data_IF_953144544339
#
_entry.id   IF_953144544339
#
_cell.length_a   1.000
_cell.length_b   1.000
_cell.length_c   1.000
_cell.angle_alpha   90.00
_cell.angle_beta   90.00
_cell.angle_gamma   90.00
#
_symmetry.space_group_name_H-M   'P 1'
#
loop_
_entity.id
_entity.type
_entity.pdbx_description
1 polymer ?
#
# COMPACT_ATOMS: atom_id res chain seq x y z
N UNK A 1 3.21 61.52 38.60
CA UNK A 1 3.66 60.81 39.85
C UNK A 1 4.19 59.33 39.46
N UNK A 2 5.35 59.40 40.13
CA UNK A 2 5.55 58.09 40.38
C UNK A 2 5.06 56.42 40.32
N UNK A 3 5.52 55.60 39.04
CA UNK A 3 5.24 54.37 39.69
C UNK A 3 6.49 54.34 41.12
N UNK A 4 5.72 52.33 41.43
CA UNK A 4 6.87 51.62 41.53
C UNK A 4 6.79 50.26 40.89
N UNK A 5 8.10 49.75 40.44
CA UNK A 5 8.09 48.36 39.19
C UNK A 5 8.03 46.98 40.51
N UNK A 6 7.70 46.48 40.32
CA UNK A 6 8.28 44.85 40.85
C UNK A 6 9.04 44.18 39.82
N UNK A 7 9.98 43.92 40.80
CA UNK A 7 11.20 42.50 39.85
C UNK A 7 10.96 41.35 40.07
N UNK A 8 11.58 40.81 38.41
CA UNK A 8 10.90 39.52 38.29
C UNK A 8 12.01 38.64 39.33
N UNK A 9 11.20 37.34 40.15
CA UNK A 9 12.06 36.29 40.33
C UNK A 9 13.57 35.49 39.68
N UNK A 10 14.75 35.07 39.82
CA UNK A 10 15.43 34.34 39.54
C UNK A 10 15.22 33.20 39.01
N UNK A 11 15.56 32.56 37.92
CA UNK A 11 15.58 31.53 37.11
C UNK A 11 16.73 29.91 37.76
N UNK A 12 16.23 29.36 38.12
CA UNK A 12 16.91 28.12 38.69
C UNK A 12 17.33 27.25 37.81
N UNK A 13 18.17 27.10 36.69
CA UNK A 13 19.13 26.03 36.05
C UNK A 13 19.17 24.76 36.99
N UNK A 14 18.30 23.93 36.65
CA UNK A 14 18.95 22.67 36.68
C UNK A 14 19.28 21.63 35.69
N UNK A 15 20.65 21.12 35.77
CA UNK A 15 20.91 20.42 34.69
C UNK A 15 20.99 19.14 35.52
N UNK A 16 20.34 18.12 34.43
CA UNK A 16 20.21 16.98 34.69
C UNK A 16 21.12 16.00 34.47
N UNK A 17 22.11 15.10 34.95
CA UNK A 17 22.84 14.66 33.84
C UNK A 17 22.59 13.79 33.22
N UNK A 18 23.55 13.27 31.81
CA UNK A 18 23.10 12.14 30.94
C UNK A 18 23.51 10.70 31.41
N UNK A 19 21.72 10.09 30.96
CA UNK A 19 21.72 8.50 30.97
C UNK A 19 22.81 7.67 30.51
N UNK A 20 23.34 7.07 31.14
CA UNK A 20 24.69 6.36 30.12
C UNK A 20 23.87 5.15 30.14
N UNK A 21 23.25 4.45 28.88
CA UNK A 21 23.26 3.28 28.77
C UNK A 21 24.61 2.21 28.87
N UNK A 22 24.21 1.27 29.28
CA UNK A 22 25.53 0.28 29.25
C UNK A 22 25.79 -0.59 27.80
N UNK A 23 26.36 -0.81 26.93
CA UNK A 23 26.98 -1.41 25.82
C UNK A 23 27.29 -2.81 26.30
N UNK A 24 25.76 -3.69 25.95
CA UNK A 24 25.76 -5.06 26.00
C UNK A 24 27.01 -5.23 25.09
N UNK A 25 28.17 -6.06 25.66
CA UNK A 25 29.37 -6.99 25.07
C UNK A 25 28.69 -8.03 24.18
N UNK A 26 28.78 -7.95 22.65
CA UNK A 26 28.45 -9.10 21.99
C UNK A 26 29.64 -10.09 21.69
N UNK A 27 29.42 -11.36 22.81
CA UNK A 27 30.08 -12.49 22.99
C UNK A 27 30.33 -12.92 21.49
N UNK A 28 31.68 -13.19 21.13
CA UNK A 28 31.96 -13.75 19.68
C UNK A 28 32.11 -15.46 20.06
N UNK A 29 31.16 -15.91 19.22
CA UNK A 29 30.51 -17.27 18.91
C UNK A 29 31.60 -17.72 18.27
N UNK A 30 32.62 -18.15 18.04
CA UNK A 30 33.18 -19.33 17.83
C UNK A 30 32.95 -20.40 16.88
N UNK A 31 32.88 -20.97 16.18
CA UNK A 31 32.03 -21.89 15.24
C UNK A 31 33.73 -22.83 15.08
N UNK A 32 34.00 -23.77 16.21
CA UNK A 32 35.26 -24.72 15.84
C UNK A 32 34.11 -26.07 14.79
N UNK A 33 35.13 -26.05 13.49
CA UNK A 33 35.44 -27.10 12.68
C UNK A 33 35.61 -28.10 13.36
N UNK A 34 34.86 -29.54 13.30
CA UNK A 34 35.83 -30.48 13.41
C UNK A 34 36.65 -31.09 12.34
N UNK A 35 37.54 -31.86 13.13
CA UNK A 35 39.14 -32.67 12.73
C UNK A 35 38.83 -33.48 11.37
N UNK A 36 39.48 -33.54 9.96
CA UNK A 36 39.76 -34.32 9.36
C UNK A 36 40.35 -35.76 9.83
N UNK A 37 39.39 -36.91 9.91
CA UNK A 37 39.46 -37.73 9.45
C UNK A 37 40.47 -38.73 8.61
N UNK A 38 42.07 -39.40 8.82
CA UNK A 38 42.72 -39.97 8.18
C UNK A 38 42.60 -41.26 7.66
N UNK A 39 42.74 -41.87 6.63
CA UNK A 39 42.39 -43.14 6.07
C UNK A 39 42.92 -44.19 6.83
N UNK A 40 43.01 -44.89 7.82
CA UNK A 40 43.51 -46.73 7.44
C UNK A 40 42.15 -48.01 7.83
N UNK A 41 42.60 -48.96 7.31
CA UNK A 41 42.67 -50.35 6.98
C UNK A 41 41.25 -51.00 7.60
N UNK A 42 40.94 -51.96 6.70
CA UNK A 42 39.44 -52.82 6.92
C UNK A 42 40.41 -54.10 7.84
N UNK A 43 39.19 -55.19 8.14
CA UNK A 43 39.16 -55.76 7.01
C UNK A 43 37.23 -56.10 7.26
N UNK A 44 36.92 -56.83 6.00
CA UNK A 44 35.69 -57.55 5.61
C UNK A 44 34.98 -58.25 6.78
N UNK A 45 33.55 -58.63 6.89
CA UNK A 45 32.96 -59.54 7.27
C UNK A 45 32.15 -59.34 6.67
N UNK A 46 31.03 -60.68 6.13
CA UNK A 46 29.99 -60.94 5.23
C UNK A 46 28.79 -61.05 5.83
N UNK A 47 27.91 -60.50 5.50
CA UNK A 47 26.11 -60.71 5.91
C UNK A 47 25.36 -60.20 6.91
N UNK A 48 24.56 -59.34 6.69
CA UNK A 48 23.18 -59.41 6.33
C UNK A 48 22.70 -57.80 5.85
N UNK A 49 21.75 -57.68 4.73
CA UNK A 49 21.28 -56.68 4.33
C UNK A 49 20.87 -55.27 5.63
N UNK A 50 20.91 -54.24 5.58
CA UNK A 50 20.06 -53.04 6.25
C UNK A 50 19.24 -52.73 5.70
N UNK A 51 17.09 -53.36 7.18
CA UNK A 51 16.54 -53.02 6.53
C UNK A 51 16.89 -51.11 5.98
N UNK A 52 16.71 -50.82 5.39
CA UNK A 52 16.14 -49.03 4.92
C UNK A 52 15.09 -48.86 5.23
N UNK A 53 14.97 -48.43 6.40
CA UNK A 53 13.47 -47.78 6.80
C UNK A 53 13.71 -46.36 5.97
N UNK A 54 12.85 -46.38 4.73
CA UNK A 54 12.51 -45.11 4.42
C UNK A 54 11.65 -44.16 5.43
N UNK A 55 12.40 -43.29 5.72
CA UNK A 55 11.41 -41.96 6.15
C UNK A 55 10.97 -41.46 5.02
N UNK A 56 9.87 -41.80 5.59
CA UNK A 56 8.60 -41.29 4.71
C UNK A 56 8.72 -39.78 5.27
N UNK A 57 9.56 -38.44 4.93
CA UNK A 57 9.01 -37.53 5.52
C UNK A 57 7.34 -37.01 4.81
N UNK A 58 6.49 -37.11 5.44
CA UNK A 58 5.28 -36.39 5.09
C UNK A 58 5.79 -35.27 4.97
N UNK A 59 5.55 -34.63 3.39
CA UNK A 59 5.44 -33.45 3.26
C UNK A 59 4.21 -32.57 3.72
N UNK A 60 4.43 -31.91 5.26
CA UNK A 60 3.62 -31.26 5.12
C UNK A 60 2.70 -30.41 4.13
N UNK A 61 1.48 -30.61 4.00
CA UNK A 61 0.39 -30.12 2.78
C UNK A 61 1.13 -28.89 3.09
N UNK A 62 1.59 -28.37 1.88
CA UNK A 62 1.60 -26.72 1.96
C UNK A 62 0.35 -26.50 1.62
N UNK A 63 0.32 -24.98 2.23
CA UNK A 63 -1.40 -24.54 2.51
C UNK A 63 -1.42 -24.25 0.79
N UNK A 64 -2.57 -24.93 0.50
CA UNK A 64 -2.93 -25.01 -1.47
C UNK A 64 -3.29 -23.57 -1.43
N UNK A 65 -1.80 -23.29 -2.52
CA UNK A 65 -2.20 -22.19 -3.48
C UNK A 65 -3.72 -21.87 -3.85
N UNK A 66 -3.82 -20.36 -3.34
CA UNK A 66 -5.44 -20.32 -3.63
C UNK A 66 -5.38 -20.58 -5.20
N UNK A 67 -6.58 -21.11 -5.68
CA UNK A 67 -6.79 -20.77 -6.88
C UNK A 67 -6.52 -20.02 -8.01
N UNK A 68 -5.71 -20.52 -9.04
CA UNK A 68 -5.00 -20.28 -10.46
C UNK A 68 -6.78 -19.04 -10.41
N UNK A 69 -6.25 -18.19 -10.97
CA UNK A 69 -6.51 -16.95 -11.51
C UNK A 69 -6.83 -17.23 -13.45
N UNK A 70 -7.88 -17.15 -13.77
CA UNK A 70 -7.50 -17.79 -15.51
C UNK A 70 -7.86 -16.34 -15.74
N UNK A 71 -7.06 -16.16 -17.48
CA UNK A 71 -7.40 -14.88 -18.27
C UNK A 71 -8.91 -15.27 -19.02
N UNK A 72 -9.34 -13.76 -18.79
CA UNK A 72 -10.86 -13.56 -19.38
C UNK A 72 -10.34 -13.46 -20.99
N UNK A 73 -10.99 -13.89 -22.39
CA UNK A 73 -10.70 -13.44 -23.43
C UNK A 73 -11.66 -12.33 -23.45
N UNK A 74 -12.82 -12.10 -22.80
CA UNK A 74 -13.32 -10.70 -23.24
C UNK A 74 -13.91 -10.40 -21.46
N UNK A 75 -14.36 -8.95 -21.57
CA UNK A 75 -14.29 -8.32 -20.34
C UNK A 75 -15.89 -8.19 -19.73
N UNK A 76 -16.25 -8.87 -18.86
CA UNK A 76 -17.64 -9.48 -18.48
C UNK A 76 -18.31 -7.72 -17.82
N UNK A 77 -19.46 -7.47 -17.95
CA UNK A 77 -20.52 -6.17 -17.97
C UNK A 77 -20.05 -6.08 -16.24
N UNK A 78 -20.10 -7.31 -15.48
CA UNK A 78 -19.95 -7.25 -14.27
C UNK A 78 -19.18 -8.30 -13.01
N UNK A 79 -18.75 -8.44 -12.40
CA UNK A 79 -18.05 -9.40 -11.89
C UNK A 79 -18.45 -9.89 -10.61
N UNK A 80 -20.15 -9.45 -10.06
CA UNK A 80 -20.91 -9.92 -9.27
C UNK A 80 -21.63 -11.05 -9.52
N UNK A 81 -22.19 -11.75 -8.85
CA UNK A 81 -23.10 -12.72 -8.40
C UNK A 81 -24.23 -12.41 -8.99
N UNK A 82 -25.38 -12.96 -9.63
CA UNK A 82 -26.62 -13.05 -10.02
C UNK A 82 -27.58 -13.64 -8.40
N UNK A 83 -26.82 -14.09 -7.77
CA UNK A 83 -27.16 -14.29 -6.43
C UNK A 83 -27.51 -13.41 -5.29
N UNK A 84 -26.38 -12.77 -5.05
CA UNK A 84 -25.61 -11.79 -3.83
C UNK A 84 -26.38 -10.73 -3.87
N UNK A 85 -27.79 -11.13 -4.10
CA UNK A 85 -28.68 -9.71 -3.81
C UNK A 85 -30.11 -9.98 -3.30
N UNK A 86 -30.00 -9.58 -2.08
CA UNK A 86 -31.20 -9.95 -1.32
C UNK A 86 -31.98 -8.71 -1.23
N UNK A 87 -31.81 -7.76 -2.41
CA UNK A 87 -32.74 -6.64 -2.77
C UNK A 87 -33.01 -6.64 -4.13
N UNK A 88 -34.66 -5.66 -3.51
CA UNK A 88 -35.62 -5.52 -5.12
C UNK A 88 -34.97 -4.95 -6.51
N UNK A 89 -34.02 -4.64 -5.87
CA UNK A 89 -32.83 -3.78 -7.39
C UNK A 89 -31.33 -4.78 -7.25
N UNK A 90 -30.88 -5.23 -7.77
CA UNK A 90 -29.65 -5.92 -7.49
C UNK A 90 -28.65 -4.33 -8.08
N UNK A 91 -29.12 -3.78 -9.36
CA UNK A 91 -28.21 -3.00 -9.49
C UNK A 91 -28.15 -1.77 -9.03
N UNK A 92 -28.95 -1.63 -7.67
CA UNK A 92 -29.09 -0.41 -7.17
C UNK A 92 -28.19 -0.52 -5.70
N UNK A 93 -27.75 -1.84 -5.35
CA UNK A 93 -26.76 -2.21 -4.45
C UNK A 93 -25.43 -1.32 -4.36
N UNK A 94 -25.10 -1.25 -2.97
CA UNK A 94 -23.86 -0.55 -2.80
C UNK A 94 -22.67 -1.68 -3.15
N UNK A 95 -22.41 -2.97 -3.33
CA UNK A 95 -21.75 -3.26 -4.49
C UNK A 95 -21.64 -2.90 -5.63
N UNK A 96 -23.13 -3.22 -6.33
CA UNK A 96 -22.65 -2.92 -7.44
C UNK A 96 -22.46 -1.09 -8.03
N UNK A 97 -22.83 -0.52 -6.75
CA UNK A 97 -22.70 1.40 -7.33
C UNK A 97 -21.00 1.52 -7.19
N UNK A 98 -20.66 0.63 -5.89
CA UNK A 98 -19.12 0.76 -6.17
C UNK A 98 -18.47 -0.32 -7.37
N UNK A 99 -18.74 -1.07 -7.32
CA UNK A 99 -17.86 -1.83 -9.17
C UNK A 99 -17.99 -0.87 -9.88
N UNK A 100 -19.22 -0.35 -10.14
CA UNK A 100 -19.21 1.01 -11.33
C UNK A 100 -18.26 2.16 -10.91
N UNK A 101 -18.37 2.37 -9.64
CA UNK A 101 -17.79 3.83 -9.45
C UNK A 101 -16.13 3.41 -10.07
N UNK A 102 -15.61 2.32 -9.02
CA UNK A 102 -14.17 1.98 -9.63
C UNK A 102 -13.74 1.71 -10.74
N UNK A 103 -14.91 1.10 -11.84
CA UNK A 103 -14.16 0.92 -13.35
C UNK A 103 -14.53 2.22 -14.30
N UNK A 104 -15.43 2.89 -14.04
CA UNK A 104 -15.39 4.53 -13.96
C UNK A 104 -14.48 5.27 -13.97
N UNK A 105 -13.79 5.05 -12.85
CA UNK A 105 -12.60 5.75 -12.41
C UNK A 105 -11.54 5.37 -12.89
N UNK A 106 -11.38 4.44 -13.56
CA UNK A 106 -10.19 2.98 -13.79
C UNK A 106 -10.48 3.69 -15.41
N UNK A 107 -11.30 4.09 -16.25
CA UNK A 107 -11.53 4.29 -17.38
C UNK A 107 -11.21 5.71 -17.40
N UNK A 108 -11.73 6.84 -16.87
CA UNK A 108 -11.16 8.14 -16.36
C UNK A 108 -9.52 8.78 -15.99
N UNK A 109 -8.98 7.63 -15.62
CA UNK A 109 -7.78 7.77 -15.10
C UNK A 109 -6.53 7.52 -16.32
N UNK A 110 -7.15 6.24 -16.84
CA UNK A 110 -6.40 5.59 -17.85
C UNK A 110 -6.38 6.55 -19.46
N UNK A 111 -7.70 7.28 -19.67
CA UNK A 111 -7.88 7.87 -20.78
C UNK A 111 -6.90 9.47 -20.67
N UNK A 112 -7.20 9.84 -19.75
CA UNK A 112 -6.83 10.69 -18.82
C UNK A 112 -4.72 11.29 -18.86
N UNK A 113 -4.33 9.81 -18.74
CA UNK A 113 -3.06 9.54 -18.42
C UNK A 113 -2.94 9.29 -20.19
N UNK A 114 -3.17 8.80 -20.61
CA UNK A 114 -2.87 8.19 -22.17
C UNK A 114 -2.57 9.92 -23.42
N UNK A 115 -3.78 10.29 -22.67
CA UNK A 115 -4.22 12.27 -23.16
C UNK A 115 -2.77 12.36 -22.98
N UNK A 116 -2.62 12.80 -21.99
CA UNK A 116 -0.99 13.94 -21.35
C UNK A 116 -0.08 12.92 -21.58
N UNK A 117 0.48 11.31 -21.89
CA UNK A 117 1.39 10.79 -22.36
C UNK A 117 1.70 10.87 -23.43
N UNK A 118 0.53 11.16 -24.64
CA UNK A 118 0.81 11.68 -26.27
C UNK A 118 1.25 10.41 -26.91
N UNK A 119 1.66 9.56 -26.22
CA UNK A 119 2.20 7.99 -27.22
C UNK A 119 1.99 6.41 -26.13
N UNK A 120 1.88 6.29 -24.87
CA UNK A 120 1.67 5.52 -24.17
C UNK A 120 0.47 5.12 -23.91
N UNK A 121 -0.23 3.82 -24.18
CA UNK A 121 -1.39 3.27 -24.14
C UNK A 121 -1.26 2.12 -22.67
N UNK A 122 -2.18 2.16 -21.85
CA UNK A 122 -2.81 1.05 -21.32
C UNK A 122 -2.99 -0.65 -22.24
N UNK A 123 -2.23 -1.14 -21.97
CA UNK A 123 -2.56 -2.98 -22.31
C UNK A 123 -3.69 -3.26 -20.61
N UNK A 124 -4.88 -3.79 -21.45
CA UNK A 124 -6.13 -4.39 -20.48
C UNK A 124 -6.06 -5.84 -20.50
N UNK A 125 -5.46 -6.48 -19.31
CA UNK A 125 -5.77 -7.46 -18.92
C UNK A 125 -6.81 -8.06 -17.79
N UNK A 126 -7.67 -8.59 -18.26
CA UNK A 126 -9.01 -9.20 -17.35
C UNK A 126 -8.72 -10.74 -17.06
N UNK A 127 -8.98 -11.08 -15.87
CA UNK A 127 -9.21 -12.09 -15.42
C UNK A 127 -10.44 -12.32 -14.16
N UNK A 128 -10.23 -13.54 -14.39
CA UNK A 128 -10.99 -14.04 -13.41
C UNK A 128 -10.27 -15.05 -11.93
N UNK A 129 -11.43 -15.12 -11.37
CA UNK A 129 -10.80 -16.11 -10.17
C UNK A 129 -12.01 -17.16 -9.69
N UNK A 130 -11.56 -18.69 -10.06
CA UNK A 130 -12.12 -19.87 -9.58
C UNK A 130 -13.27 -19.93 -8.16
N UNK A 131 -12.57 -18.92 -7.24
CA UNK A 131 -13.47 -18.64 -5.80
C UNK A 131 -14.39 -17.28 -5.85
N UNK A 132 -14.75 -16.96 -6.75
CA UNK A 132 -15.86 -15.83 -7.47
C UNK A 132 -14.80 -14.50 -7.39
N UNK A 133 -15.42 -14.07 -8.40
CA UNK A 133 -14.98 -12.81 -9.02
C UNK A 133 -14.07 -12.54 -9.97
N UNK A 134 -13.52 -11.15 -9.99
CA UNK A 134 -12.06 -11.11 -10.71
C UNK A 134 -11.98 -9.82 -11.27
N UNK A 135 -11.14 -9.40 -12.06
CA UNK A 135 -10.72 -7.54 -12.26
C UNK A 135 -10.07 -7.23 -13.37
N UNK A 136 -9.77 -6.16 -13.64
CA UNK A 136 -9.20 -5.32 -15.01
C UNK A 136 -7.91 -4.82 -13.83
N UNK A 137 -6.68 -5.55 -14.94
CA UNK A 137 -5.73 -4.82 -15.02
C UNK A 137 -5.16 -4.07 -16.37
N UNK A 138 -5.00 -2.59 -16.03
CA UNK A 138 -4.57 -2.13 -16.71
C UNK A 138 -2.93 -1.27 -16.61
N UNK A 139 -2.13 -1.57 -17.88
CA UNK A 139 -1.13 -1.28 -17.27
C UNK A 139 0.02 -0.60 -18.15
N UNK A 140 0.17 0.59 -18.06
CA UNK A 140 1.55 1.46 -19.24
C UNK A 140 2.83 0.92 -18.90
N UNK A 141 3.84 0.89 -20.01
CA UNK A 141 5.19 0.83 -19.98
C UNK A 141 5.72 1.27 -21.08
N UNK A 142 6.91 2.16 -20.77
CA UNK A 142 8.09 2.64 -21.41
C UNK A 142 6.82 4.11 -22.19
N UNK A 143 5.88 4.29 -21.61
CA UNK A 143 5.16 6.07 -22.65
C UNK A 143 6.41 6.99 -22.40
N UNK A 144 5.59 8.35 -23.09
CA UNK A 144 6.95 9.39 -23.19
C UNK A 144 6.93 9.84 -21.98
N UNK A 145 6.06 9.73 -20.83
CA UNK A 145 5.97 10.44 -19.65
C UNK A 145 5.75 9.61 -18.82
N UNK A 146 5.42 8.47 -18.54
CA UNK A 146 5.17 7.38 -17.59
C UNK A 146 6.27 6.58 -17.87
N UNK A 147 7.33 6.12 -17.17
CA UNK A 147 7.85 4.77 -16.91
C UNK A 147 7.00 3.17 -17.01
N UNK A 148 6.24 3.32 -15.93
CA UNK A 148 5.05 2.84 -16.04
C UNK A 148 4.19 3.21 -15.02
N UNK A 149 3.19 3.21 -15.10
CA UNK A 149 1.38 3.00 -14.52
C UNK A 149 0.76 2.00 -14.75
N UNK A 150 0.15 2.04 -13.40
CA UNK A 150 -1.04 0.57 -13.23
C UNK A 150 -1.87 1.11 -12.77
N UNK A 151 -3.30 0.56 -13.25
CA UNK A 151 -4.69 1.11 -12.73
C UNK A 151 -5.66 -0.35 -12.52
N UNK A 152 -5.46 -0.96 -11.59
CA UNK A 152 -6.33 -2.07 -11.07
C UNK A 152 -7.70 -1.85 -10.65
N UNK A 153 -8.56 -2.86 -11.24
CA UNK A 153 -9.57 -2.77 -10.21
C UNK A 153 -9.55 -4.60 -10.24
N UNK A 154 -10.53 -4.55 -8.87
CA UNK A 154 -10.89 -5.79 -8.55
C UNK A 154 -12.36 -6.26 -7.81
N UNK A 155 -12.55 -6.95 -8.23
CA UNK A 155 -14.19 -7.68 -7.14
C UNK A 155 -14.19 -9.06 -7.33
N UNK A 156 -14.01 -9.41 -5.81
CA UNK A 156 -13.45 -10.85 -5.11
C UNK A 156 -14.72 -11.21 -3.88
N UNK A 157 -14.86 -11.93 -3.93
CA UNK A 157 -15.82 -12.76 -3.18
C UNK A 157 -15.56 -14.17 -2.71
N UNK A 158 -15.44 -14.98 -1.50
CA UNK A 158 -15.28 -15.95 -1.28
C UNK A 158 -15.26 -16.64 0.30
N UNK A 159 -14.95 -17.15 0.66
CA UNK A 159 -14.99 -17.68 2.34
C UNK A 159 -13.51 -17.51 2.72
N UNK A 160 -13.14 -16.69 3.56
CA UNK A 160 -12.32 -16.05 4.00
C UNK A 160 -11.43 -16.89 5.20
N UNK A 161 -10.22 -17.79 4.87
CA UNK A 161 -10.13 -18.64 6.23
C UNK A 161 -9.78 -17.15 8.06
N UNK A 162 -9.83 -18.26 8.63
CA UNK A 162 -9.85 -17.89 10.03
C UNK A 162 -8.73 -16.80 10.32
N UNK A 163 -7.45 -17.05 9.97
CA UNK A 163 -6.09 -16.34 10.27
C UNK A 163 -6.32 -15.31 9.03
N UNK A 164 -6.78 -15.22 8.20
CA UNK A 164 -7.20 -13.88 7.10
C UNK A 164 -7.95 -13.04 7.61
N UNK A 165 -9.12 -13.54 8.12
CA UNK A 165 -9.90 -12.72 9.14
C UNK A 165 -9.51 -12.02 9.91
N UNK A 166 -8.25 -12.78 11.26
CA UNK A 166 -7.62 -11.82 12.19
C UNK A 166 -6.38 -10.91 11.53
N UNK A 167 -5.97 -11.31 10.20
CA UNK A 167 -4.71 -10.06 9.69
C UNK A 167 -5.91 -9.23 9.21
N UNK A 168 -6.85 -9.64 8.93
CA UNK A 168 -7.73 -7.89 8.57
C UNK A 168 -8.44 -7.52 9.63
N UNK A 169 -8.99 -7.77 10.77
CA UNK A 169 -9.26 -6.98 11.62
C UNK A 169 -8.62 -7.30 13.03
N UNK A 170 -7.16 -6.52 13.03
CA UNK A 170 -6.12 -6.67 13.70
C UNK A 170 -6.69 -5.95 15.87
N UNK A 171 -7.80 -5.32 15.62
CA UNK A 171 -8.57 -4.83 16.83
C UNK A 171 -9.71 -5.31 17.03
N UNK A 172 -9.93 -6.63 16.65
CA UNK A 172 -11.12 -7.26 17.45
C UNK A 172 -10.38 -8.46 17.98
N UNK A 173 -9.58 -8.38 18.95
CA UNK A 173 -8.75 -9.11 19.80
C UNK A 173 -10.21 -9.76 21.20
N UNK A 174 -11.06 -10.73 20.79
CA UNK A 174 -11.55 -11.23 21.64
C UNK A 174 -11.59 -12.60 20.61
N UNK A 175 -11.47 -13.59 22.22
CA UNK A 175 -11.50 -15.35 22.17
C UNK A 175 -12.31 -15.65 21.31
N UNK A 176 -12.78 -15.41 19.98
CA UNK A 176 -13.50 -15.66 18.85
C UNK A 176 -12.70 -16.34 18.04
N UNK A 177 -12.62 -17.62 18.05
CA UNK A 177 -12.11 -18.45 17.08
C UNK A 177 -13.28 -18.43 15.48
N UNK A 178 -13.02 -17.61 15.22
CA UNK A 178 -14.09 -17.29 14.07
C UNK A 178 -14.06 -18.50 13.20
N UNK A 179 -15.15 -19.38 12.56
CA UNK A 179 -15.67 -20.13 11.29
C UNK A 179 -14.90 -19.51 10.39
N UNK A 180 -15.08 -20.22 9.18
CA UNK A 180 -15.20 -19.37 8.08
C UNK A 180 -16.16 -18.44 7.65
N UNK A 181 -15.58 -16.89 7.44
CA UNK A 181 -16.11 -15.82 7.05
C UNK A 181 -16.33 -16.14 5.65
N UNK A 182 -17.58 -15.94 5.57
CA UNK A 182 -18.11 -15.75 3.71
C UNK A 182 -16.89 -13.71 3.93
N UNK A 183 -16.95 -13.12 2.64
CA UNK A 183 -16.56 -11.72 2.65
C UNK A 183 -16.82 -11.60 0.94
N UNK A 184 -16.86 -10.48 0.74
CA UNK A 184 -17.12 -9.52 -0.66
C UNK A 184 -15.27 -7.97 0.07
N UNK A 185 -15.07 -8.15 -1.51
CA UNK A 185 -14.11 -7.03 -1.42
C UNK A 185 -14.07 -6.52 -3.01
N UNK A 186 -13.97 -5.13 -3.07
CA UNK A 186 -14.16 -4.38 -4.17
C UNK A 186 -13.25 -3.26 -4.07
N UNK A 187 -12.18 -3.46 -5.41
CA UNK A 187 -11.38 -2.10 -4.95
C UNK A 187 -10.91 -1.43 -6.70
N UNK A 188 -10.50 -0.54 -6.62
CA UNK A 188 -9.48 0.43 -7.35
C UNK A 188 -8.03 0.43 -6.85
N UNK A 189 -6.98 0.14 -7.22
CA UNK A 189 -5.47 0.46 -7.09
C UNK A 189 -4.58 0.51 -7.81
N UNK A 190 -4.21 2.03 -7.99
CA UNK A 190 -2.96 2.37 -8.86
C UNK A 190 -2.26 3.11 -8.50
N UNK A 191 -0.82 3.05 -9.62
CA UNK A 191 1.01 4.05 -9.01
C UNK A 191 0.95 4.37 -10.46
N UNK A 192 1.45 5.17 -10.60
CA UNK A 192 1.88 6.00 -11.80
C UNK A 192 3.55 6.67 -11.38
N UNK A 193 4.31 6.02 -12.19
CA UNK A 193 5.48 6.84 -11.71
C UNK A 193 6.12 7.06 -13.07
N UNK A 194 6.41 8.51 -13.36
CA UNK A 194 6.59 9.28 -14.42
C UNK A 194 8.54 9.20 -14.24
N UNK A 195 8.74 8.91 -15.83
CA UNK A 195 9.79 9.34 -15.84
C UNK A 195 11.09 10.26 -15.83
N UNK A 196 10.53 11.63 -15.22
CA UNK A 196 10.95 13.09 -15.06
C UNK A 196 10.92 12.94 -13.46
N UNK A 197 12.36 12.79 -12.80
CA UNK A 197 12.71 13.43 -11.78
C UNK A 197 11.94 14.14 -10.76
N UNK A 198 11.34 15.65 -11.68
CA UNK A 198 10.72 16.41 -10.80
C UNK A 198 9.40 16.30 -11.08
N UNK A 199 8.55 15.58 -11.94
CA UNK A 199 7.11 14.45 -11.39
C UNK A 199 7.41 14.12 -10.85
N UNK A 200 6.42 13.85 -10.16
CA UNK A 200 5.92 12.77 -8.74
C UNK A 200 5.11 11.31 -8.80
N UNK A 201 5.61 10.56 -8.28
CA UNK A 201 5.12 9.96 -8.34
C UNK A 201 3.76 9.73 -7.66
N UNK A 202 2.51 9.46 -7.78
CA UNK A 202 0.82 8.69 -7.18
C UNK A 202 0.91 7.81 -7.03
N UNK A 203 0.12 7.50 -5.75
CA UNK A 203 -0.71 6.44 -5.28
C UNK A 203 -1.57 6.69 -4.86
N UNK A 204 -2.91 5.92 -5.26
CA UNK A 204 -4.60 5.97 -4.44
C UNK A 204 -4.98 4.69 -4.70
N UNK A 205 -5.76 4.48 -3.54
CA UNK A 205 -6.58 3.12 -3.71
C UNK A 205 -7.95 3.69 -3.14
N UNK A 206 -9.10 3.20 -3.38
CA UNK A 206 -10.26 3.12 -2.72
C UNK A 206 -10.96 1.84 -2.52
N UNK A 207 -11.60 1.53 -1.41
CA UNK A 207 -12.00 -0.13 -1.60
C UNK A 207 -12.94 -0.13 -1.08
N UNK A 208 -13.91 -0.79 -1.18
CA UNK A 208 -15.28 -1.28 -0.34
C UNK A 208 -15.00 -2.83 0.20
N UNK A 209 -15.49 -2.90 1.61
CA UNK A 209 -15.59 -4.85 1.94
C UNK A 209 -16.76 -4.61 3.23
N UNK A 210 -17.10 -6.06 2.80
CA UNK A 210 -17.85 -6.72 3.94
C UNK A 210 -17.83 -8.06 4.36
N UNK A 211 -18.10 -8.46 5.33
CA UNK A 211 -18.22 -9.80 5.80
C UNK A 211 -19.63 -10.30 6.41
N UNK A 212 -20.01 -11.48 5.98
CA UNK A 212 -21.48 -11.78 6.49
C UNK A 212 -21.24 -12.60 7.80
N UNK A 213 -21.82 -12.71 8.54
CA UNK A 213 -22.06 -13.09 10.17
C UNK A 213 -21.76 -14.54 9.62
N UNK A 214 -20.56 -15.10 10.62
CA UNK A 214 -19.98 -16.42 10.87
C UNK A 214 -20.89 -17.49 10.54
N UNK A 215 -20.51 -18.48 10.06
CA UNK A 215 -21.64 -20.07 9.55
C UNK A 215 -22.33 -20.47 11.21
N UNK A 216 -21.34 -20.08 12.25
CA UNK A 216 -21.23 -20.50 13.25
C UNK A 216 -22.27 -19.95 14.39
N UNK A 217 -22.40 -18.16 13.82
CA UNK A 217 -23.33 -16.98 14.64
C UNK A 217 -24.19 -17.02 13.64
N UNK A 218 -25.42 -18.03 13.27
CA UNK A 218 -26.13 -17.41 12.48
C UNK A 218 -26.78 -16.06 13.22
N UNK A 219 -27.70 -14.71 12.13
CA UNK A 219 -27.81 -13.58 12.55
C UNK A 219 -26.86 -12.45 13.62
N UNK A 220 -25.60 -12.86 13.22
CA UNK A 220 -24.66 -11.60 13.54
C UNK A 220 -24.82 -10.32 12.34
N UNK A 221 -24.61 -9.50 12.62
CA UNK A 221 -25.02 -8.42 11.70
C UNK A 221 -23.29 -8.07 10.67
N UNK A 222 -24.03 -8.45 9.48
CA UNK A 222 -22.86 -8.01 8.54
C UNK A 222 -22.44 -6.54 8.88
N UNK A 223 -20.73 -6.71 8.43
CA UNK A 223 -19.73 -6.00 8.40
C UNK A 223 -19.85 -5.02 7.17
N UNK A 224 -19.45 -4.28 7.31
CA UNK A 224 -18.40 -3.42 6.21
C UNK A 224 -17.78 -2.05 6.66
N UNK A 225 -17.04 -1.84 5.48
CA UNK A 225 -16.48 -0.68 6.02
C UNK A 225 -15.81 -0.19 4.59
N UNK A 226 -15.16 0.97 4.14
CA UNK A 226 -14.70 1.81 2.97
C UNK A 226 -13.20 1.75 3.79
N UNK A 227 -12.27 2.05 3.02
CA UNK A 227 -10.57 2.33 3.12
C UNK A 227 -10.16 3.24 1.72
N UNK A 228 -9.33 3.77 1.83
CA UNK A 228 -9.08 3.99 0.49
C UNK A 228 -7.37 5.74 1.07
N UNK A 229 -7.18 6.32 -0.26
CA UNK A 229 -6.42 7.02 0.34
C UNK A 229 -5.58 7.93 -1.21
N UNK A 230 -5.22 8.68 -1.14
CA UNK A 230 -4.19 9.31 -2.58
C UNK A 230 -3.44 10.07 -2.00
N UNK A 231 -1.75 9.31 -2.12
CA UNK A 231 -0.93 10.15 -1.30
C UNK A 231 0.31 10.37 -2.68
N UNK A 232 1.50 11.30 -2.34
CA UNK A 232 1.79 11.85 -2.97
C UNK A 232 3.76 11.59 -2.58
N UNK A 233 4.47 11.13 -3.64
CA UNK A 233 5.45 10.92 -3.24
C UNK A 233 6.54 11.24 -4.44
N UNK A 234 7.32 12.31 -4.16
CA UNK A 234 8.09 13.31 -4.87
C UNK A 234 9.24 13.02 -4.78
N UNK A 235 10.36 13.26 -5.92
CA UNK A 235 11.83 13.12 -5.91
C UNK A 235 12.44 14.47 -5.35
N UNK A 236 11.63 14.83 -5.71
CA UNK A 236 12.18 16.80 -5.00
C UNK A 236 10.62 17.50 -4.85
N UNK A 237 10.87 18.99 -3.91
CA UNK A 237 9.67 19.61 -3.69
C UNK A 237 9.65 20.78 -4.30
N UNK A 238 8.37 20.70 -4.45
CA UNK A 238 7.60 22.00 -5.37
C UNK A 238 6.31 22.40 -4.22
N UNK A 239 6.62 23.34 -3.50
CA UNK A 239 5.27 23.88 -2.81
C UNK A 239 4.36 24.22 -3.57
N UNK A 240 4.41 24.74 -4.51
CA UNK A 240 2.94 25.00 -5.26
C UNK A 240 2.29 23.58 -5.65
N UNK A 241 3.25 22.73 -5.72
CA UNK A 241 2.45 21.52 -6.00
C UNK A 241 1.91 20.82 -5.36
N UNK A 242 2.72 21.13 -4.03
CA UNK A 242 2.42 20.11 -2.78
C UNK A 242 1.31 20.63 -2.61
N UNK A 243 0.98 22.02 -2.61
CA UNK A 243 -0.26 22.49 -1.60
C UNK A 243 -1.59 22.25 -2.86
N UNK A 244 -1.27 22.56 -4.05
CA UNK A 244 -2.67 22.54 -5.00
C UNK A 244 -3.09 20.68 -4.90
N UNK A 245 -1.61 20.01 -4.43
CA UNK A 245 -2.37 18.57 -4.34
C UNK A 245 -3.09 18.22 -3.01
N UNK A 246 -2.72 19.23 -2.11
CA UNK A 246 -3.23 18.90 -0.41
C UNK A 246 -4.42 19.41 -0.92
N UNK A 247 -4.46 20.80 -1.52
CA UNK A 247 -5.85 21.74 -1.59
C UNK A 247 -6.87 20.79 -1.77
N UNK A 248 -6.24 20.21 -3.23
CA UNK A 248 -7.81 19.79 -3.93
C UNK A 248 -8.17 17.92 -3.36
N UNK A 249 -7.35 17.35 -1.88
CA UNK A 249 -8.01 16.82 -1.33
C UNK A 249 -8.53 17.16 -0.15
N UNK A 250 -8.32 17.95 -0.14
CA UNK A 250 -8.56 18.71 1.38
C UNK A 250 -10.24 19.35 0.61
N UNK A 251 -10.52 19.79 -0.02
CA UNK A 251 -11.75 20.64 -1.04
C UNK A 251 -12.62 18.86 -1.13
N UNK A 252 -12.22 17.86 -1.60
CA UNK A 252 -12.66 16.54 -1.45
C UNK A 252 -13.38 16.33 -0.44
N UNK A 253 -12.65 16.25 1.00
CA UNK A 253 -13.21 16.07 2.47
C UNK A 253 -14.17 17.25 3.05
N UNK A 254 -13.36 18.31 2.89
CA UNK A 254 -14.48 19.44 3.16
C UNK A 254 -15.86 19.14 2.99
N UNK A 255 -16.41 18.72 1.50
CA UNK A 255 -17.70 18.49 1.37
C UNK A 255 -18.55 17.72 2.03
N UNK A 256 -17.82 16.68 3.07
CA UNK A 256 -18.80 15.75 3.68
C UNK A 256 -18.48 15.97 5.10
N UNK A 257 -16.73 16.17 5.68
CA UNK A 257 -16.74 16.75 7.03
C UNK A 257 -15.33 17.26 7.14
N UNK A 258 -15.38 18.30 7.83
CA UNK A 258 -14.16 19.57 7.49
C UNK A 258 -13.18 18.62 8.82
N UNK A 259 -13.62 17.61 9.26
CA UNK A 259 -12.59 17.06 10.12
C UNK A 259 -11.80 15.46 9.52
N UNK A 260 -12.12 15.72 8.43
CA UNK A 260 -11.98 14.18 7.30
C UNK A 260 -10.32 14.87 7.10
N UNK A 261 -9.95 15.91 6.37
CA UNK A 261 -9.12 15.84 6.01
C UNK A 261 -7.75 15.97 6.80
N UNK A 262 -7.66 16.84 7.99
CA UNK A 262 -6.83 16.94 8.84
C UNK A 262 -6.42 15.38 9.42
N UNK A 263 -7.51 14.50 9.74
CA UNK A 263 -7.41 13.29 10.24
C UNK A 263 -6.72 12.41 9.48
N UNK A 264 -7.45 12.18 8.30
CA UNK A 264 -6.70 11.20 7.07
C UNK A 264 -5.34 11.71 6.47
N UNK A 265 -4.91 12.82 6.62
CA UNK A 265 -3.65 13.43 6.27
C UNK A 265 -2.87 13.00 7.36
N UNK A 266 -3.04 13.20 8.87
CA UNK A 266 -1.90 12.22 10.03
C UNK A 266 -2.21 10.86 9.61
N UNK A 267 -3.25 10.02 9.60
CA UNK A 267 -3.40 9.13 9.04
C UNK A 267 -2.77 8.25 8.44
N UNK A 268 -2.68 8.91 6.70
CA UNK A 268 -1.44 8.93 6.12
C UNK A 268 -0.32 8.56 6.00
N UNK A 269 0.35 10.16 6.91
CA UNK A 269 1.96 10.51 7.09
C UNK A 269 2.24 9.09 8.05
N UNK A 270 1.24 8.42 8.98
CA UNK A 270 1.74 7.39 10.34
C UNK A 270 1.99 6.61 9.04
N UNK A 271 0.67 5.91 8.33
CA UNK A 271 0.90 4.65 7.87
C UNK A 271 1.79 4.15 6.44
N UNK A 272 2.31 5.39 6.17
CA UNK A 272 3.35 5.85 5.05
C UNK A 272 4.63 5.48 5.35
N UNK A 273 4.89 5.65 7.06
CA UNK A 273 6.48 5.56 7.42
C UNK A 273 7.04 4.24 7.50
N UNK A 274 8.36 4.53 7.04
CA UNK A 274 9.03 3.49 6.95
C UNK A 274 10.29 3.33 7.47
N UNK A 275 9.47 2.39 8.81
CA UNK A 275 10.09 2.35 10.50
C UNK A 275 11.64 2.36 10.33
N UNK A 276 12.28 1.19 9.18
CA UNK A 276 13.91 0.92 9.26
C UNK A 276 14.63 2.27 8.85
N UNK A 277 13.70 3.25 7.97
CA UNK A 277 14.57 4.35 7.92
C UNK A 277 14.41 5.39 8.92
N UNK A 278 13.31 5.52 9.39
CA UNK A 278 12.99 6.29 10.08
C UNK A 278 12.29 8.03 9.23
N UNK A 279 12.15 7.28 7.77
CA UNK A 279 11.51 8.33 7.33
C UNK A 279 10.04 8.26 6.22
N UNK A 280 8.77 8.86 6.31
CA UNK A 280 8.44 8.73 5.15
C UNK A 280 8.40 8.47 3.61
N UNK A 281 7.90 7.45 3.10
CA UNK A 281 7.48 7.24 1.72
C UNK A 281 7.66 8.18 0.45
N UNK A 282 7.00 9.42 1.09
CA UNK A 282 6.12 10.86 0.26
C UNK A 282 5.95 11.87 1.43
N UNK A 283 5.48 12.96 0.68
CA UNK A 283 4.65 14.06 1.44
C UNK A 283 3.25 13.71 1.92
N UNK A 284 2.62 12.61 1.69
CA UNK A 284 1.75 12.41 2.40
C UNK A 284 0.43 12.51 1.00
N UNK A 285 -0.84 12.87 1.94
CA UNK A 285 -1.89 12.90 1.15
C UNK A 285 -3.04 12.79 2.30
N UNK A 286 -3.99 12.19 1.66
CA UNK A 286 -5.24 11.23 2.40
C UNK A 286 -4.71 9.61 2.66
N UNK A 287 -5.75 9.00 3.77
CA UNK A 287 -5.37 8.05 4.09
C UNK A 287 -6.74 7.13 5.06
N UNK A 288 -7.32 6.54 4.95
CA UNK A 288 -7.96 5.95 5.73
C UNK A 288 -8.65 4.52 5.67
N UNK A 289 -8.95 3.67 6.79
CA UNK A 289 -9.56 2.59 6.63
C UNK A 289 -10.11 2.21 7.53
N UNK A 290 -10.95 0.97 7.81
CA UNK A 290 -11.89 0.67 8.80
C UNK A 290 -13.27 1.66 8.83
N UNK A 291 -13.35 2.23 8.16
CA UNK A 291 -14.17 3.88 8.21
C UNK A 291 -15.82 3.33 8.04
N UNK A 292 -16.57 3.41 9.13
CA UNK A 292 -17.74 2.55 9.33
C UNK A 292 -18.68 3.47 10.23
N UNK A 293 -18.10 4.15 10.79
CA UNK A 293 -19.02 5.40 11.66
C UNK A 293 -19.68 6.38 11.18
N UNK A 294 -20.29 6.07 10.13
CA UNK A 294 -20.64 7.08 9.11
C UNK A 294 -21.69 6.52 8.45
N UNK A 295 -23.13 6.99 7.84
CA UNK A 295 -23.78 6.29 6.85
C UNK A 295 -23.02 6.42 5.70
N UNK A 296 -23.26 4.98 4.85
CA UNK A 296 -23.15 4.09 4.14
C UNK A 296 -23.15 5.15 2.79
N UNK A 297 -24.67 5.72 2.83
CA UNK A 297 -24.47 6.12 1.10
C UNK A 297 -23.60 7.68 1.72
N UNK A 298 -23.12 8.42 2.34
CA UNK A 298 -22.39 8.79 2.78
C UNK A 298 -21.18 8.84 2.29
N UNK A 299 -20.67 7.49 2.61
CA UNK A 299 -18.90 7.14 2.52
C UNK A 299 -19.08 6.66 0.97
N UNK A 300 -19.90 5.89 0.69
CA UNK A 300 -20.29 5.89 -1.00
C UNK A 300 -19.65 6.91 -1.66
N UNK A 301 -20.31 8.33 -1.29
CA UNK A 301 -20.30 9.36 -2.52
C UNK A 301 -18.97 9.90 -1.66
N UNK A 302 -19.10 9.96 -0.67
CA UNK A 302 -17.61 10.54 -0.22
C UNK A 302 -15.97 9.71 -0.81
N UNK A 303 -16.32 7.93 -0.77
CA UNK A 303 -15.17 7.59 -1.55
C UNK A 303 -15.65 7.91 -3.18
N UNK A 304 -16.21 7.88 -3.93
CA UNK A 304 -16.75 8.49 -4.82
C UNK A 304 -16.24 9.92 -5.28
N UNK A 305 -16.14 10.71 -4.53
CA UNK A 305 -15.60 12.10 -4.64
C UNK A 305 -14.14 11.98 -4.30
N UNK A 306 -13.43 11.40 -3.83
CA UNK A 306 -11.93 10.99 -3.57
C UNK A 306 -11.90 10.76 -5.05
N UNK A 307 -12.37 9.31 -5.33
CA UNK A 307 -11.86 8.91 -7.02
C UNK A 307 -11.49 10.23 -7.87
N UNK A 308 -12.63 10.63 -7.92
CA UNK A 308 -13.08 12.01 -8.72
C UNK A 308 -12.02 12.97 -8.89
N UNK A 309 -11.58 13.22 -7.51
CA UNK A 309 -10.10 14.48 -7.27
C UNK A 309 -9.23 13.94 -7.61
N UNK A 310 -9.09 12.95 -8.19
CA UNK A 310 -7.26 12.22 -8.43
C UNK A 310 -6.99 12.59 -9.46
N UNK A 311 -7.19 12.56 -10.48
CA UNK A 311 -6.87 13.43 -11.75
C UNK A 311 -6.88 15.30 -12.08
N UNK A 312 -7.82 15.76 -10.96
CA UNK A 312 -7.85 17.32 -10.89
C UNK A 312 -6.25 17.78 -9.79
N UNK A 313 -6.09 16.55 -9.09
CA UNK A 313 -4.83 16.94 -7.91
C UNK A 313 -3.74 16.62 -8.48
N UNK A 314 -3.48 15.38 -9.54
CA UNK A 314 -2.31 15.09 -10.12
C UNK A 314 -2.04 15.45 -11.35
N UNK A 315 -3.18 15.49 -12.34
CA UNK A 315 -2.22 15.88 -13.49
C UNK A 315 -1.68 17.19 -13.71
N UNK A 316 -2.21 18.57 -13.23
CA UNK A 316 -1.69 19.69 -13.38
C UNK A 316 -0.38 20.27 -12.87
N UNK A 317 0.01 18.81 -11.85
CA UNK A 317 1.59 18.68 -11.85
C UNK A 317 2.12 18.16 -12.67
N UNK A 318 1.97 17.26 -13.33
CA UNK A 318 2.86 16.48 -14.08
C UNK A 318 2.94 17.37 -15.22
N UNK A 319 1.70 18.14 -15.98
CA UNK A 319 2.06 18.94 -17.41
C UNK A 319 2.76 20.36 -16.57
N UNK A 320 3.27 20.76 -15.49
CA UNK A 320 4.18 21.41 -14.99
C UNK A 320 5.60 20.91 -14.85
N UNK A 321 6.07 19.69 -14.76
CA UNK A 321 7.00 19.08 -14.10
C UNK A 321 7.82 17.87 -15.42
N UNK A 322 6.66 17.26 -16.37
CA UNK A 322 6.89 16.52 -17.56
C UNK A 322 8.33 16.75 -18.22
N UNK A 323 8.30 18.07 -18.63
CA UNK A 323 9.25 18.31 -19.17
C UNK A 323 10.39 19.41 -19.12
N UNK A 324 10.63 19.20 -17.97
CA UNK A 324 11.72 19.84 -17.04
C UNK A 324 12.71 19.60 -17.48
N UNK A 325 14.01 20.30 -17.53
CA UNK A 325 15.12 19.73 -17.75
C UNK A 325 16.11 18.91 -16.62
N UNK A 326 16.63 17.89 -16.93
CA UNK A 326 17.19 17.25 -15.39
C UNK A 326 18.70 16.62 -16.04
N UNK A 327 19.48 16.35 -14.81
CA UNK A 327 20.59 15.66 -15.13
C UNK A 327 20.47 14.10 -14.61
N UNK A 328 21.69 13.35 -14.50
CA UNK A 328 22.27 11.83 -14.41
C UNK A 328 21.85 11.74 -12.77
N UNK A 329 22.04 12.62 -11.84
CA UNK A 329 22.06 13.46 -10.37
C UNK A 329 20.74 13.06 -10.32
N UNK A 330 20.06 13.79 -10.71
CA UNK A 330 18.41 14.34 -10.69
C UNK A 330 17.73 12.66 -10.67
N UNK A 331 18.09 11.86 -11.78
CA UNK A 331 17.77 10.89 -11.73
C UNK A 331 18.38 9.60 -11.08
N UNK A 332 19.38 9.70 -10.63
CA UNK A 332 19.93 8.94 -9.38
C UNK A 332 19.07 8.98 -7.97
N UNK A 333 19.12 10.43 -7.80
CA UNK A 333 18.18 10.42 -6.53
C UNK A 333 16.93 10.12 -7.02
N UNK A 334 16.17 10.15 -8.13
CA UNK A 334 14.91 9.37 -8.12
C UNK A 334 15.06 8.26 -7.87
N UNK A 335 15.91 7.39 -8.14
CA UNK A 335 16.14 5.71 -8.52
C UNK A 335 16.14 5.59 -6.64
N UNK A 336 17.13 5.88 -5.78
CA UNK A 336 17.04 5.82 -4.14
C UNK A 336 15.54 6.36 -3.80
N UNK A 337 14.80 7.10 -4.43
CA UNK A 337 13.49 7.25 -3.17
C UNK A 337 12.17 6.45 -3.72
N UNK A 338 12.90 5.83 -5.07
CA UNK A 338 11.85 4.74 -5.69
C UNK A 338 12.10 3.38 -4.66
N UNK A 339 13.59 3.07 -4.77
CA UNK A 339 13.89 2.02 -3.09
C UNK A 339 13.40 2.39 -1.95
N UNK A 340 12.88 3.40 -1.45
CA UNK A 340 12.40 3.31 -0.38
C UNK A 340 10.85 3.21 -0.09
N UNK A 341 9.95 3.51 -1.89
CA UNK A 341 8.72 3.23 -2.20
C UNK A 341 8.91 1.54 -2.24
N UNK A 342 9.55 0.96 -2.56
CA UNK A 342 9.80 -0.76 -3.34
C UNK A 342 9.93 -1.21 -1.28
N UNK A 343 10.81 -0.47 -0.19
CA UNK A 343 10.62 -0.84 0.72
C UNK A 343 9.55 -1.15 1.53
N UNK A 344 8.75 0.09 1.48
CA UNK A 344 7.35 0.68 2.08
C UNK A 344 6.57 -0.38 1.72
N UNK A 345 6.56 -0.83 0.42
CA UNK A 345 5.58 -1.79 0.06
C UNK A 345 5.95 -3.20 0.38
N UNK A 346 7.20 -3.51 0.21
CA UNK A 346 7.23 -4.85 0.31
C UNK A 346 7.27 -5.51 1.55
N UNK A 347 7.67 -4.51 2.62
CA UNK A 347 7.94 -4.74 4.33
C UNK A 347 6.61 -4.17 4.58
N UNK A 348 5.81 -3.55 4.46
CA UNK A 348 5.15 -2.38 5.80
C UNK A 348 3.52 -2.68 5.10
N UNK A 349 3.43 -2.61 3.67
CA UNK A 349 1.75 -2.63 2.90
C UNK A 349 1.01 -3.31 3.52
N UNK A 350 -0.01 -3.69 3.86
CA UNK A 350 -0.83 -4.48 4.19
C UNK A 350 -1.64 -4.84 3.26
N UNK A 351 -1.66 -4.37 1.94
CA UNK A 351 -2.40 -4.91 0.66
C UNK A 351 -1.60 -5.93 0.15
N UNK A 352 -0.12 -5.11 -0.10
CA UNK A 352 0.70 -5.85 -0.50
C UNK A 352 1.01 -7.28 0.17
N UNK A 353 0.97 -7.42 1.73
CA UNK A 353 1.54 -8.10 2.42
C UNK A 353 0.07 -9.40 2.51
N UNK A 354 -0.77 -8.72 2.72
CA UNK A 354 -2.42 -9.98 2.58
C UNK A 354 -2.20 -10.64 1.51
N UNK A 355 -2.01 -9.89 0.23
CA UNK A 355 -2.35 -10.37 -1.68
C UNK A 355 -0.80 -11.34 -1.33
N UNK A 356 -0.11 -11.05 -0.78
CA UNK A 356 1.22 -12.62 -1.42
C UNK A 356 0.43 -13.56 -0.14
N UNK A 357 0.11 -13.07 1.05
CA UNK A 357 0.08 -14.46 1.79
C UNK A 357 -1.56 -15.37 1.92
N UNK A 358 -2.60 -14.45 0.54
CA UNK A 358 -3.32 -15.21 0.44
C UNK A 358 -3.52 -15.45 -1.38
N UNK A 359 -2.54 -15.51 -1.78
CA UNK A 359 -2.38 -16.00 -2.95
C UNK A 359 -2.84 -15.13 -4.27
N UNK A 360 -3.04 -14.04 -4.11
CA UNK A 360 -3.88 -13.35 -4.93
C UNK A 360 -2.60 -13.03 -6.24
N UNK A 361 -3.58 -12.85 -7.42
CA UNK A 361 -2.45 -12.50 -8.33
C UNK A 361 -1.00 -11.41 -8.36
N UNK A 362 -0.45 -12.37 -8.18
CA UNK A 362 1.02 -11.95 -8.41
C UNK A 362 1.45 -10.07 -9.16
N UNK A 363 0.95 -10.35 -10.26
CA UNK A 363 1.27 -9.61 -11.37
C UNK A 363 0.17 -8.22 -11.25
N UNK A 364 -0.74 -8.14 -10.63
CA UNK A 364 -2.00 -7.32 -10.09
C UNK A 364 -0.88 -6.51 -8.51
N UNK A 365 -0.53 -7.34 -7.61
CA UNK A 365 -0.04 -6.91 -6.56
C UNK A 365 1.24 -6.30 -6.81
N UNK A 366 2.32 -6.53 -7.76
CA UNK A 366 3.56 -6.20 -7.83
C UNK A 366 3.34 -5.08 -8.90
N UNK A 367 2.47 -4.81 -9.65
CA UNK A 367 2.15 -3.69 -10.75
C UNK A 367 2.46 -2.42 -10.45
N UNK A 368 2.44 -2.55 -8.54
CA UNK A 368 2.40 -0.71 -7.79
C UNK A 368 3.75 -0.65 -7.66
N UNK A 369 5.17 -1.43 -8.26
CA UNK A 369 6.52 -1.61 -7.90
C UNK A 369 6.70 -0.33 -9.57
N UNK A 370 8.01 0.25 -9.09
CA UNK A 370 8.34 1.12 -10.64
C UNK A 370 9.35 0.10 -11.36
N UNK A 371 9.81 0.66 -12.40
CA UNK A 371 10.35 -0.67 -13.43
C UNK A 371 12.01 -0.68 -12.79
N UNK A 372 12.36 0.69 -12.12
CA UNK A 372 13.79 0.93 -11.82
C UNK A 372 13.94 1.39 -10.46
N UNK A 373 15.15 0.89 -9.58
CA UNK A 373 14.81 1.84 -8.56
C UNK A 373 16.63 1.47 -8.06
N UNK A 374 16.97 1.83 -6.95
CA UNK A 374 18.34 2.07 -6.44
C UNK A 374 18.65 2.12 -5.07
N UNK A 375 19.73 1.13 -4.72
CA UNK A 375 20.07 1.33 -3.06
C UNK A 375 21.49 1.34 -3.15
N UNK A 376 21.83 2.40 -2.50
CA UNK A 376 23.21 2.87 -2.45
C UNK A 376 23.56 2.58 -0.86
N UNK A 377 24.99 2.25 -0.43
CA UNK A 377 25.08 2.19 0.85
C UNK A 377 25.42 3.22 1.62
N UNK A 378 24.77 3.52 2.72
CA UNK A 378 24.55 5.07 3.38
C UNK A 378 25.08 6.07 2.92
N UNK A 379 23.86 5.80 2.11
CA UNK A 379 23.72 7.23 1.03
C UNK A 379 23.10 8.42 1.88
N UNK A 380 23.49 9.54 1.82
CA UNK A 380 23.09 10.79 2.53
C UNK A 380 23.11 11.70 1.91
N UNK A 381 22.19 12.46 1.57
CA UNK A 381 22.31 14.01 0.98
C UNK A 381 22.81 14.67 1.27
N UNK A 382 23.68 15.61 1.09
CA UNK A 382 24.20 17.08 1.83
C UNK A 382 23.26 18.05 1.93
N UNK A 383 23.55 18.28 3.63
CA UNK A 383 22.89 19.42 4.37
C UNK A 383 22.39 20.30 3.03
N UNK A 384 20.80 21.18 3.44
CA UNK A 384 20.64 22.27 2.41
C UNK A 384 20.49 22.27 0.89
N UNK A 385 21.00 20.81 0.70
CA UNK A 385 20.05 20.72 -0.98
C UNK A 385 18.89 20.22 -0.96
N UNK A 386 18.72 20.58 -2.30
CA UNK A 386 16.81 20.10 -2.26
C UNK A 386 16.76 18.74 -2.09
N UNK A 387 17.85 17.52 -2.42
CA UNK A 387 17.50 16.12 -1.79
C UNK A 387 17.15 16.09 -0.20
N UNK A 388 18.09 17.16 0.22
CA UNK A 388 17.87 16.82 1.77
C UNK A 388 16.97 17.38 2.89
N UNK A 389 16.15 18.70 1.57
CA UNK A 389 14.81 19.05 1.93
C UNK A 389 13.76 18.03 1.65
N UNK A 390 13.60 17.57 0.98
CA UNK A 390 12.97 16.39 0.79
C UNK A 390 12.95 15.49 1.75
N UNK A 391 14.16 14.85 2.11
CA UNK A 391 14.44 13.97 3.09
C UNK A 391 14.22 14.30 4.69
N UNK A 392 14.00 15.63 4.77
CA UNK A 392 13.74 16.64 6.20
C UNK A 392 12.16 16.52 6.03
N UNK A 393 11.72 16.62 4.57
CA UNK A 393 10.46 16.94 5.20
C UNK A 393 9.98 15.21 4.93
N UNK A 394 10.25 14.29 4.75
CA UNK A 394 9.61 13.15 5.06
C UNK A 394 10.05 12.58 6.20
N UNK A 395 10.99 13.22 7.15
CA UNK A 395 11.35 12.97 8.20
C UNK A 395 10.61 13.98 9.34
N UNK A 396 10.25 14.72 9.02
CA UNK A 396 9.33 15.83 9.77
C UNK A 396 8.51 16.32 8.79
N UNK A 397 7.03 15.38 9.01
CA UNK A 397 6.36 15.83 8.15
C UNK A 397 5.63 17.03 7.99
N UNK A 398 4.56 18.15 7.33
CA UNK A 398 4.22 19.46 7.34
C UNK A 398 2.76 19.42 7.21
N UNK A 399 2.58 20.49 7.82
CA UNK A 399 1.02 20.85 6.98
C UNK A 399 1.24 21.58 5.48
N UNK A 400 0.51 21.56 4.76
CA UNK A 400 1.00 21.97 3.62
C UNK A 400 0.03 23.02 3.26
N UNK A 401 -1.57 22.98 3.55
CA UNK A 401 -2.54 23.46 3.85
C UNK A 401 -3.76 23.54 5.00
#
# INVERSE_FOLDING_TARGET
>A
MLTPGLAAPPSTSSSSPPIAFPFSSYSSVTVRCPPTFSSSCFPRNANKPPKTSTLRLQASSSPRMIEKEVAEAEKPPTFLRETDENTSDPSNSVRARFEKMIREAQDSVCSAIEAADGGGQFKEDVWSRPGGGGGISRVLQDGAVWEKAGVNVSVVYGVMPPDAYRAANPTQNGDIKPGPVPFFAAGISSVLHPKNPFAPTLHFNYRYFETDAPKDAPGAPRQWWFGGGTDLTPAYIFEEDVKHFHSVQKGACDKFNADFYPRFKKWCDDYFYIKHRGERRGLGGIFFDDLNAYDQEMLLSFATECANSVIPAYLPIIERRKDTPFTDEHKAWQQLRRGRYVEFNLVYDRGTTFGLKTGGRIESILVSLPLTARWEYDHKPEEGTEEWKLLDACINPKEWV
#
